data_IF_751472748358
#
_entry.id   IF_751472748358
#
_cell.length_a   1.000
_cell.length_b   1.000
_cell.length_c   1.000
_cell.angle_alpha   90.00
_cell.angle_beta   90.00
_cell.angle_gamma   90.00
#
_symmetry.space_group_name_H-M   'P 1'
#
loop_
_entity.id
_entity.type
_entity.pdbx_description
1 polymer ?
#
# COMPACT_ATOMS: atom_id res chain seq x y z
N UNK A 1 14.98 -57.99 39.52
CA UNK A 1 15.09 -58.51 38.82
C UNK A 1 14.44 -57.54 37.91
N UNK A 2 14.51 -56.64 36.88
CA UNK A 2 15.12 -56.33 36.28
C UNK A 2 14.57 -55.94 34.70
N UNK A 3 14.20 -55.04 33.78
CA UNK A 3 13.67 -55.09 33.00
C UNK A 3 14.21 -55.88 31.73
N UNK A 4 13.95 -56.30 30.20
CA UNK A 4 14.16 -54.99 29.60
C UNK A 4 13.08 -54.75 28.54
N UNK A 5 13.05 -53.32 27.66
CA UNK A 5 13.34 -53.25 26.71
C UNK A 5 12.89 -53.41 25.32
N UNK A 6 12.44 -52.58 24.83
CA UNK A 6 11.96 -52.96 23.21
C UNK A 6 11.77 -51.85 22.80
N UNK A 7 12.57 -51.07 21.46
CA UNK A 7 12.41 -49.71 20.86
C UNK A 7 11.27 -49.34 19.66
N UNK A 8 11.31 -48.23 19.57
CA UNK A 8 10.89 -47.76 18.39
C UNK A 8 9.53 -47.39 18.51
N UNK A 9 9.25 -46.12 17.61
CA UNK A 9 7.90 -45.48 16.83
C UNK A 9 8.10 -44.08 17.04
N UNK A 10 8.91 -43.74 15.75
CA UNK A 10 8.45 -42.52 14.80
C UNK A 10 7.79 -41.20 15.16
N UNK A 11 8.18 -40.27 15.29
CA UNK A 11 7.65 -39.40 15.58
C UNK A 11 6.62 -38.34 14.49
N UNK A 12 5.49 -38.46 14.96
CA UNK A 12 4.26 -37.63 14.05
C UNK A 12 4.68 -35.85 14.40
N UNK A 13 5.37 -35.28 13.73
CA UNK A 13 5.20 -34.41 13.49
C UNK A 13 3.86 -33.37 13.57
N UNK A 14 3.39 -32.89 14.72
CA UNK A 14 2.22 -31.91 14.88
C UNK A 14 2.82 -31.03 13.74
N UNK A 15 1.81 -31.07 12.40
CA UNK A 15 1.08 -30.06 11.75
C UNK A 15 0.20 -29.12 12.65
N UNK A 16 0.74 -28.52 12.87
CA UNK A 16 0.08 -26.79 13.39
C UNK A 16 -0.78 -26.24 11.93
N UNK A 17 -1.92 -27.04 11.22
CA UNK A 17 -2.40 -26.14 10.64
C UNK A 17 -3.12 -25.14 11.93
N UNK A 18 -2.27 -23.87 11.48
CA UNK A 18 -2.82 -22.67 11.94
C UNK A 18 -4.21 -22.31 10.63
N UNK A 19 -5.17 -22.84 11.14
CA UNK A 19 -7.10 -22.41 10.68
C UNK A 19 -6.81 -21.23 11.26
N UNK A 20 -6.68 -20.30 10.25
CA UNK A 20 -7.46 -18.55 9.83
C UNK A 20 -8.38 -18.81 10.56
N UNK A 21 -9.15 -18.93 11.76
CA UNK A 21 -9.93 -18.08 12.35
C UNK A 21 -10.50 -16.90 12.48
N UNK A 22 -11.22 -16.67 11.11
CA UNK A 22 -11.93 -15.56 11.04
C UNK A 22 -12.98 -15.27 12.20
N UNK A 23 -12.57 -14.32 13.01
CA UNK A 23 -13.45 -13.94 14.27
C UNK A 23 -14.25 -13.17 13.55
N UNK A 24 -15.56 -13.80 14.16
CA UNK A 24 -16.63 -12.40 13.97
C UNK A 24 -16.44 -11.11 14.43
N UNK A 25 -16.76 -10.12 13.44
CA UNK A 25 -16.63 -8.40 13.66
C UNK A 25 -17.14 -8.09 14.75
N UNK A 26 -15.99 -7.24 15.54
CA UNK A 26 -16.92 -6.94 16.96
C UNK A 26 -18.00 -6.06 17.17
N UNK A 27 -18.48 -5.73 18.34
CA UNK A 27 -20.19 -5.06 17.88
C UNK A 27 -19.69 -3.39 17.58
N UNK A 28 -20.22 -2.86 16.66
CA UNK A 28 -20.24 -1.53 16.27
C UNK A 28 -20.30 -0.99 17.58
N UNK A 29 -19.25 -0.17 17.26
CA UNK A 29 -18.78 0.89 18.43
C UNK A 29 -19.60 2.07 17.76
N UNK A 30 -20.27 2.90 19.07
CA UNK A 30 -20.47 4.29 18.98
C UNK A 30 -19.21 5.07 19.07
N UNK A 31 -17.78 4.66 18.36
CA UNK A 31 -17.08 5.59 18.58
C UNK A 31 -16.94 6.64 17.71
N UNK A 32 -16.55 7.86 17.39
CA UNK A 32 -16.57 8.66 16.11
C UNK A 32 -15.67 8.37 14.99
N UNK A 33 -16.57 7.99 14.11
CA UNK A 33 -14.94 7.38 13.37
C UNK A 33 -14.59 8.39 12.14
N UNK A 34 -13.11 8.01 12.59
CA UNK A 34 -12.26 8.89 12.61
C UNK A 34 -11.65 8.93 10.73
N UNK A 35 -11.63 10.27 10.05
CA UNK A 35 -11.34 10.05 8.51
C UNK A 35 -10.22 9.07 8.68
N UNK A 36 -9.23 8.55 9.41
CA UNK A 36 -7.78 8.46 9.52
C UNK A 36 -8.13 6.85 9.70
N UNK A 37 -8.71 6.50 10.22
CA UNK A 37 -9.53 4.85 10.47
C UNK A 37 -9.96 4.50 8.69
N UNK A 38 -10.58 4.96 8.19
CA UNK A 38 -11.43 4.49 6.94
C UNK A 38 -10.33 5.03 5.46
N UNK A 39 -9.62 5.96 5.21
CA UNK A 39 -9.23 6.61 4.14
C UNK A 39 -8.06 5.25 3.23
N UNK A 40 -7.32 4.60 4.00
CA UNK A 40 -6.85 3.79 3.31
C UNK A 40 -7.71 2.79 2.86
N UNK A 41 -8.57 1.98 3.39
CA UNK A 41 -9.59 1.08 2.91
C UNK A 41 -10.77 2.02 1.37
N UNK A 42 -10.83 3.28 2.16
CA UNK A 42 -11.69 4.10 1.18
C UNK A 42 -10.36 4.47 -0.53
N UNK A 43 -9.34 4.72 -0.43
CA UNK A 43 -8.33 5.39 -1.17
C UNK A 43 -8.37 3.81 -1.92
N UNK A 44 -8.21 2.32 -1.46
CA UNK A 44 -7.88 1.69 -2.08
C UNK A 44 -9.14 0.68 -2.78
N UNK A 45 -10.40 0.75 -1.71
CA UNK A 45 -11.33 0.86 -2.90
C UNK A 45 -11.80 1.59 -4.57
N UNK A 46 -10.96 3.11 -3.99
CA UNK A 46 -11.40 4.12 -5.16
C UNK A 46 -10.41 3.71 -6.28
N UNK A 47 -9.44 3.51 -5.83
CA UNK A 47 -8.67 2.91 -7.18
C UNK A 47 -8.49 1.31 -7.84
N UNK A 48 -9.33 0.67 -6.73
CA UNK A 48 -9.75 -0.58 -7.45
C UNK A 48 -10.34 -0.58 -8.32
N UNK A 49 -12.01 0.06 -8.15
CA UNK A 49 -12.93 0.11 -8.55
C UNK A 49 -12.70 1.37 -10.05
N UNK A 50 -11.97 2.20 -10.14
CA UNK A 50 -11.27 2.68 -11.49
C UNK A 50 -10.63 1.44 -11.94
N UNK A 51 -9.69 1.01 -11.56
CA UNK A 51 -8.81 -0.11 -12.29
C UNK A 51 -10.28 -1.57 -13.18
N UNK A 52 -11.36 -1.78 -12.82
CA UNK A 52 -12.26 -2.02 -12.41
C UNK A 52 -13.50 -1.61 -13.93
N UNK A 53 -13.60 -0.31 -13.86
CA UNK A 53 -14.41 0.53 -14.00
C UNK A 53 -15.50 0.55 -13.59
N UNK A 54 -15.72 0.16 -12.34
CA UNK A 54 -16.93 0.11 -12.13
C UNK A 54 -17.47 1.24 -10.92
N UNK A 55 -16.48 2.44 -10.81
CA UNK A 55 -16.78 3.65 -10.38
C UNK A 55 -17.34 4.19 -10.69
N UNK A 56 -17.69 4.71 -11.91
CA UNK A 56 -18.68 5.40 -12.83
C UNK A 56 -18.25 6.72 -12.98
N UNK A 57 -16.97 7.23 -12.12
CA UNK A 57 -16.48 8.64 -12.14
C UNK A 57 -14.55 8.23 -12.33
N UNK A 58 -14.42 9.31 -13.38
CA UNK A 58 -13.46 9.08 -13.80
C UNK A 58 -12.48 9.70 -12.97
N UNK A 59 -11.46 9.23 -12.34
CA UNK A 59 -10.00 10.13 -11.49
C UNK A 59 -9.03 10.79 -12.39
N UNK A 60 -8.89 10.20 -13.51
CA UNK A 60 -8.12 11.25 -14.53
C UNK A 60 -6.89 10.52 -14.04
N UNK A 61 -6.39 8.96 -13.99
CA UNK A 61 -5.32 8.24 -13.52
C UNK A 61 -5.38 7.06 -14.02
N UNK A 62 -4.19 6.66 -14.70
CA UNK A 62 -4.09 5.52 -15.86
C UNK A 62 -4.17 3.80 -14.77
N UNK A 63 -5.17 2.81 -15.31
CA UNK A 63 -5.42 1.41 -14.77
C UNK A 63 -3.61 0.70 -14.31
N UNK A 64 -2.88 1.42 -15.27
CA UNK A 64 -1.52 0.95 -14.39
C UNK A 64 -0.83 1.79 -13.60
N UNK A 65 -1.52 2.87 -13.23
CA UNK A 65 -0.72 3.83 -12.62
C UNK A 65 -1.48 3.45 -11.29
N UNK A 66 -2.94 3.31 -11.18
CA UNK A 66 -3.34 2.99 -10.20
C UNK A 66 -3.44 1.64 -9.57
N UNK A 67 -3.13 0.25 -10.66
CA UNK A 67 -2.57 -0.82 -10.00
C UNK A 67 -1.09 -0.71 -9.17
N UNK A 68 -0.10 0.13 -9.77
CA UNK A 68 1.04 0.17 -9.04
C UNK A 68 1.15 0.94 -7.95
N UNK A 69 -0.34 1.89 -7.99
CA UNK A 69 0.13 2.36 -6.25
C UNK A 69 -0.44 1.21 -5.34
N UNK A 70 -1.05 0.36 -5.68
CA UNK A 70 -2.03 -0.82 -5.06
C UNK A 70 -0.94 -2.08 -4.69
N UNK A 71 0.08 -1.74 -5.67
CA UNK A 71 1.65 -3.02 -5.04
C UNK A 71 2.13 -3.21 -3.94
N UNK A 72 2.17 -4.19 -3.37
CA UNK A 72 3.03 -4.67 -2.67
C UNK A 72 4.42 -4.84 -2.87
N UNK A 73 5.47 -4.45 -1.60
CA UNK A 73 6.60 -4.91 -2.13
C UNK A 73 7.21 -6.58 -1.87
N UNK A 74 7.65 -7.26 -2.67
CA UNK A 74 7.77 -8.83 -2.73
C UNK A 74 8.86 -9.37 -1.71
N UNK A 75 9.36 -8.53 -0.67
CA UNK A 75 10.24 -9.29 0.54
C UNK A 75 9.54 -8.67 1.79
N UNK A 76 8.58 -7.69 1.57
CA UNK A 76 7.75 -7.39 2.80
C UNK A 76 6.32 -7.17 2.84
N UNK A 77 5.64 -7.99 2.91
CA UNK A 77 3.96 -7.71 2.60
C UNK A 77 3.84 -7.23 3.73
N UNK A 78 4.29 -7.10 5.03
CA UNK A 78 3.92 -6.68 6.57
C UNK A 78 5.20 -5.43 6.96
N UNK A 79 5.62 -4.57 6.40
CA UNK A 79 6.19 -4.03 7.02
C UNK A 79 5.39 -2.56 7.49
N UNK A 80 4.93 -2.22 8.45
CA UNK A 80 4.30 -1.49 9.63
C UNK A 80 5.09 -0.19 9.74
N UNK A 81 6.17 0.49 9.18
CA UNK A 81 6.84 1.33 9.80
C UNK A 81 6.56 2.54 9.43
N UNK A 82 6.09 3.63 10.06
CA UNK A 82 5.60 4.80 9.70
C UNK A 82 6.97 5.76 9.84
N UNK A 83 8.48 4.85 9.91
CA UNK A 83 9.63 5.68 10.02
C UNK A 83 9.85 6.72 8.62
N UNK A 84 10.25 7.99 8.81
CA UNK A 84 10.63 8.58 7.55
C UNK A 84 12.11 8.08 7.24
N UNK A 85 11.39 7.23 6.14
CA UNK A 85 12.97 6.72 5.67
C UNK A 85 13.15 7.79 4.26
N UNK A 86 14.33 8.12 4.57
CA UNK A 86 15.18 9.01 3.57
C UNK A 86 14.86 8.11 2.16
N UNK A 87 14.67 8.52 1.06
CA UNK A 87 14.42 7.68 -0.28
C UNK A 87 13.06 7.42 -0.97
N UNK A 88 13.21 6.10 -1.57
CA UNK A 88 11.73 5.74 -1.82
C UNK A 88 10.80 5.17 -0.94
N UNK A 89 9.57 5.85 -1.36
CA UNK A 89 8.81 5.40 -0.07
C UNK A 89 8.48 3.79 0.64
N UNK A 90 8.10 3.29 1.26
CA UNK A 90 8.12 1.99 1.58
C UNK A 90 6.76 1.38 0.79
N UNK A 91 6.50 0.47 0.13
CA UNK A 91 5.54 -0.26 -0.26
C UNK A 91 4.53 -0.69 0.43
N UNK A 92 2.80 -0.84 0.26
CA UNK A 92 2.54 0.08 -1.20
C UNK A 92 2.13 1.04 -0.76
N UNK A 93 2.66 2.14 -1.90
CA UNK A 93 2.07 4.02 -2.31
C UNK A 93 0.96 4.18 -1.43
N UNK A 94 -0.30 3.55 -1.57
CA UNK A 94 -1.57 3.79 -1.58
C UNK A 94 -1.81 3.97 0.15
N UNK A 95 -0.83 3.30 0.49
CA UNK A 95 -0.77 3.57 2.04
C UNK A 95 -0.29 5.07 2.75
N UNK A 96 0.92 5.47 2.10
CA UNK A 96 1.28 6.55 1.99
C UNK A 96 0.72 7.98 1.71
N UNK A 97 0.05 7.49 0.57
CA UNK A 97 -1.07 8.21 -0.28
C UNK A 97 -2.15 8.76 0.80
N UNK A 98 -2.50 7.71 1.29
CA UNK A 98 -4.06 7.81 2.11
C UNK A 98 -3.51 8.85 3.66
N UNK A 99 -2.71 8.59 4.41
CA UNK A 99 -1.97 9.38 5.53
C UNK A 99 -1.69 10.54 4.71
N UNK A 100 -0.90 11.01 3.41
CA UNK A 100 -0.90 12.37 3.25
C UNK A 100 -2.42 13.05 2.65
N UNK A 101 -3.42 12.56 2.14
CA UNK A 101 -4.87 12.90 2.01
C UNK A 101 -5.30 13.12 3.22
N UNK A 102 -5.03 12.12 4.06
CA UNK A 102 -6.21 12.16 5.47
C UNK A 102 -5.54 13.95 6.10
N UNK A 103 -3.95 13.96 6.11
CA UNK A 103 -3.17 15.18 6.41
C UNK A 103 -3.89 16.52 5.77
N UNK A 104 -3.69 16.12 4.46
CA UNK A 104 -4.39 17.26 3.71
C UNK A 104 -5.56 17.72 4.04
N UNK A 105 -6.57 17.35 3.82
CA UNK A 105 -8.18 17.25 4.61
C UNK A 105 -7.86 17.87 5.85
N UNK A 106 -7.37 17.14 6.35
CA UNK A 106 -7.68 17.71 7.82
C UNK A 106 -6.79 18.93 8.30
N UNK A 107 -5.72 19.79 7.05
CA UNK A 107 -5.18 20.64 7.69
C UNK A 107 -5.99 21.81 6.68
N UNK A 108 -6.38 21.48 5.64
CA UNK A 108 -7.03 21.80 4.45
C UNK A 108 -6.59 22.58 3.36
N UNK A 109 -4.76 21.88 3.03
CA UNK A 109 -4.10 22.35 2.22
C UNK A 109 -3.15 21.34 1.42
N UNK A 110 -2.54 21.27 0.77
CA UNK A 110 -1.70 19.83 -0.03
C UNK A 110 -0.47 19.52 1.52
N UNK A 111 -0.39 18.57 1.77
CA UNK A 111 0.49 18.24 2.86
C UNK A 111 1.88 17.98 2.10
N UNK A 112 3.19 19.12 2.59
CA UNK A 112 4.49 18.53 1.94
C UNK A 112 5.09 17.58 3.01
N UNK A 113 5.31 16.14 2.77
CA UNK A 113 6.34 15.35 3.23
C UNK A 113 7.48 16.20 3.59
N UNK A 114 7.88 16.85 4.71
CA UNK A 114 8.48 17.61 5.28
C UNK A 114 10.10 17.16 4.00
N UNK A 115 10.83 17.42 3.14
CA UNK A 115 12.34 17.22 2.77
C UNK A 115 12.80 19.06 3.02
N UNK A 116 13.48 18.90 3.53
CA UNK A 116 14.59 19.87 4.42
C UNK A 116 15.25 20.51 2.92
N UNK A 117 14.70 20.26 1.65
CA UNK A 117 15.47 21.06 -0.28
C UNK A 117 14.73 21.84 -0.80
N UNK A 118 13.93 22.48 0.26
CA UNK A 118 13.38 24.03 -0.03
C UNK A 118 14.50 25.35 -0.43
N UNK A 119 15.08 24.67 -2.06
CA UNK A 119 15.51 25.68 -2.44
C UNK A 119 16.19 25.34 -4.25
N UNK A 120 14.73 25.01 -5.18
CA UNK A 120 14.28 25.27 -6.36
C UNK A 120 13.33 26.39 -6.37
N UNK A 121 13.58 27.39 -7.17
CA UNK A 121 12.36 28.54 -7.37
C UNK A 121 10.74 27.73 -7.29
N UNK A 122 10.32 28.16 -7.01
CA UNK A 122 8.95 27.73 -6.69
C UNK A 122 7.96 28.92 -8.03
N UNK A 123 8.43 28.19 -9.61
CA UNK A 123 7.84 28.53 -10.56
C UNK A 123 6.23 28.57 -10.02
N UNK A 124 5.75 30.32 -10.60
CA UNK A 124 4.10 30.85 -10.45
C UNK A 124 3.28 29.90 -10.71
N UNK A 125 3.79 28.98 -11.47
CA UNK A 125 2.99 27.93 -12.36
C UNK A 125 2.23 27.38 -11.22
N UNK A 126 3.13 26.92 -10.37
CA UNK A 126 3.14 25.78 -9.37
C UNK A 126 2.58 25.94 -8.25
N UNK A 127 2.73 27.55 -7.91
CA UNK A 127 1.94 27.70 -6.78
C UNK A 127 0.61 28.34 -6.99
N UNK A 128 0.12 29.00 -8.34
CA UNK A 128 -1.30 28.54 -8.26
C UNK A 128 -1.66 26.98 -8.81
N UNK A 129 -1.37 26.05 -8.89
CA UNK A 129 -1.85 24.51 -8.92
C UNK A 129 -1.76 24.38 -7.97
N UNK A 130 -1.20 24.93 -6.65
CA UNK A 130 -1.05 24.34 -5.22
C UNK A 130 -2.30 25.17 -4.71
N UNK A 131 -2.67 25.91 -4.95
CA UNK A 131 -3.92 27.03 -4.41
C UNK A 131 -5.14 25.98 -5.17
N UNK A 132 -4.98 25.75 -6.31
CA UNK A 132 -6.27 24.88 -6.90
C UNK A 132 -6.34 23.68 -6.28
N UNK A 133 -5.46 22.81 -6.07
CA UNK A 133 -5.76 21.54 -4.99
C UNK A 133 -5.80 22.51 -3.90
N UNK A 134 -5.54 23.20 -2.62
CA UNK A 134 -6.22 23.31 -1.35
C UNK A 134 -7.46 24.12 -1.35
N UNK A 135 -7.76 24.68 -2.45
CA UNK A 135 -9.33 24.79 -2.71
C UNK A 135 -10.32 23.69 -2.77
N UNK A 136 -9.84 22.34 -3.80
CA UNK A 136 -10.24 21.68 -3.90
C UNK A 136 -10.46 19.95 -3.00
N UNK A 137 -9.09 20.53 -2.21
CA UNK A 137 -9.19 19.54 -0.88
C UNK A 137 -10.03 19.89 0.20
N UNK A 138 -10.38 21.63 0.22
CA UNK A 138 -10.83 22.05 1.24
C UNK A 138 -12.42 21.38 1.10
N UNK A 139 -13.27 22.24 -0.03
CA UNK A 139 -14.10 21.65 -0.45
C UNK A 139 -14.56 20.44 -0.04
N UNK A 140 -13.88 19.13 -0.89
CA UNK A 140 -14.59 17.69 -1.33
C UNK A 140 -13.90 17.42 0.15
N UNK A 141 -13.11 17.45 0.96
CA UNK A 141 -12.51 16.59 2.05
C UNK A 141 -13.58 17.21 2.80
N UNK A 142 -14.26 18.27 3.17
CA UNK A 142 -15.48 18.90 3.62
C UNK A 142 -16.63 17.82 3.81
N UNK A 143 -16.90 18.05 2.53
CA UNK A 143 -17.81 17.09 2.02
C UNK A 143 -17.68 15.40 2.71
N UNK A 144 -16.70 14.59 2.40
CA UNK A 144 -16.28 13.67 2.81
C UNK A 144 -16.24 13.58 4.55
N UNK A 145 -15.66 14.88 5.24
CA UNK A 145 -16.06 14.57 6.69
C UNK A 145 -17.81 14.90 7.06
N UNK A 146 -18.07 15.58 6.01
CA UNK A 146 -19.68 15.81 6.29
C UNK A 146 -20.66 14.31 6.45
N UNK A 147 -20.04 13.63 5.12
CA UNK A 147 -20.65 12.36 5.11
C UNK A 147 -20.08 11.37 6.33
N UNK A 148 -19.20 11.56 6.74
CA UNK A 148 -18.98 10.45 8.02
C UNK A 148 -19.22 11.16 8.80
N UNK A 149 -19.77 12.10 9.40
CA UNK A 149 -20.11 12.54 10.59
C UNK A 149 -21.78 12.21 10.82
N UNK A 150 -22.78 11.65 9.73
CA UNK A 150 -23.94 11.41 9.51
C UNK A 150 -23.90 9.79 9.64
N UNK A 151 -22.20 9.12 9.90
CA UNK A 151 -22.49 7.39 10.03
C UNK A 151 -22.73 7.03 11.77
N UNK A 152 -23.79 6.38 11.64
CA UNK A 152 -24.11 5.82 13.07
C UNK A 152 -23.77 4.26 13.70
N UNK A 153 -23.11 3.62 12.54
CA UNK A 153 -22.78 2.19 12.67
C UNK A 153 -21.81 1.77 11.68
N UNK A 154 -20.78 1.33 12.28
CA UNK A 154 -19.36 0.41 11.02
C UNK A 154 -20.17 -0.72 11.04
N UNK A 155 -20.02 -1.86 10.03
CA UNK A 155 -20.50 -2.98 9.99
C UNK A 155 -19.46 -3.76 9.20
N UNK A 156 -19.09 -4.58 9.19
CA UNK A 156 -17.72 -5.73 7.85
C UNK A 156 -18.66 -6.50 7.57
N UNK A 157 -17.98 -7.21 6.54
CA UNK A 157 -19.25 -8.14 5.12
C UNK A 157 -18.13 -8.37 4.32
N UNK A 158 -18.02 -9.87 4.47
CA UNK A 158 -17.19 -10.37 3.47
C UNK A 158 -17.24 -10.11 2.20
N UNK A 159 -16.55 -10.30 0.98
CA UNK A 159 -15.61 -9.53 -0.41
C UNK A 159 -17.13 -9.80 -1.20
N UNK A 160 -18.01 -11.49 -1.10
CA UNK A 160 -18.86 -12.03 -1.73
C UNK A 160 -19.79 -11.33 -1.88
N UNK A 161 -20.45 -10.75 -0.47
CA UNK A 161 -21.73 -10.20 -0.03
C UNK A 161 -21.53 -8.52 -0.14
N UNK A 162 -20.60 -8.06 0.16
CA UNK A 162 -20.09 -6.46 -0.48
C UNK A 162 -20.27 -6.15 -1.57
N UNK A 163 -20.25 -6.77 -2.57
CA UNK A 163 -20.29 -6.74 -4.14
C UNK A 163 -21.51 -6.32 -4.18
N UNK A 164 -22.72 -7.75 -3.84
CA UNK A 164 -23.65 -7.62 -4.31
C UNK A 164 -24.60 -5.99 -3.32
N UNK A 165 -24.16 -6.29 -2.26
CA UNK A 165 -24.42 -4.64 -1.41
C UNK A 165 -24.50 -3.58 -2.24
N UNK A 166 -23.05 -3.23 -2.95
CA UNK A 166 -22.33 -2.36 -3.70
C UNK A 166 -23.26 -2.18 -4.65
N UNK A 167 -23.59 -3.58 -5.38
CA UNK A 167 -24.44 -3.39 -6.95
C UNK A 167 -25.92 -3.19 -6.61
N UNK A 168 -26.44 -3.10 -5.41
CA UNK A 168 -27.77 -3.12 -5.31
C UNK A 168 -28.42 -4.82 -5.11
N UNK A 169 -27.99 -5.57 -5.65
CA UNK A 169 -28.57 -7.05 -5.73
C UNK A 169 -29.23 -7.78 -4.60
N UNK A 170 -28.10 -6.89 -2.94
CA UNK A 170 -28.32 -7.62 -1.48
C UNK A 170 -28.97 -6.27 -1.33
N UNK A 171 -30.75 -6.32 -0.68
CA UNK A 171 -31.11 -5.37 -0.25
C UNK A 171 -30.90 -5.76 1.30
N UNK A 172 -31.03 -6.72 1.91
CA UNK A 172 -31.26 -6.62 3.36
C UNK A 172 -30.28 -7.76 3.73
N UNK A 173 -29.79 -7.07 4.79
CA UNK A 173 -28.28 -7.46 5.59
C UNK A 173 -29.15 -8.33 7.15
N UNK A 174 -28.86 -9.71 7.09
CA UNK A 174 -29.30 -10.20 7.86
C UNK A 174 -27.86 -10.18 9.14
N UNK A 175 -28.30 -9.79 10.34
CA UNK A 175 -27.22 -10.35 11.74
C UNK A 175 -28.13 -10.85 12.65
N UNK A 176 -27.06 -11.46 13.95
CA UNK A 176 -27.50 -11.60 14.81
C UNK A 176 -27.40 -10.92 16.18
N UNK A 177 -28.88 -10.81 16.84
CA UNK A 177 -29.18 -9.40 17.20
C UNK A 177 -28.76 -9.00 18.12
N UNK A 178 -27.22 -8.58 18.64
CA UNK A 178 -26.22 -8.67 19.32
C UNK A 178 -25.44 -7.47 19.89
N UNK A 179 -25.72 -6.90 20.95
CA UNK A 179 -25.08 -5.97 21.54
C UNK A 179 -25.75 -4.68 20.54
N UNK A 180 -24.45 -3.61 20.32
CA UNK A 180 -24.92 -2.62 19.60
C UNK A 180 -26.41 -2.43 18.14
N UNK A 181 -25.90 -4.07 17.48
CA UNK A 181 -26.65 -3.94 16.49
C UNK A 181 -28.62 -3.98 17.19
N UNK A 182 -28.86 -3.85 17.84
CA UNK A 182 -30.13 -3.89 18.46
C UNK A 182 -30.40 -2.37 18.23
N UNK A 183 -29.58 -1.61 18.19
CA UNK A 183 -30.13 0.01 18.18
C UNK A 183 -29.76 0.45 16.75
N UNK A 184 -29.49 -0.27 15.74
CA UNK A 184 -29.56 -0.17 14.39
C UNK A 184 -31.66 0.12 14.27
N UNK A 185 -31.83 1.30 13.92
CA UNK A 185 -33.24 1.73 13.37
C UNK A 185 -33.36 2.15 11.94
N UNK A 186 -34.40 2.44 11.15
CA UNK A 186 -34.96 3.11 10.37
C UNK A 186 -34.43 4.66 10.11
N UNK A 187 -33.86 5.15 9.15
CA UNK A 187 -33.33 6.07 8.84
C UNK A 187 -31.39 5.86 9.41
N UNK A 188 -31.28 5.33 10.00
CA UNK A 188 -29.77 5.47 10.39
C UNK A 188 -28.88 5.02 9.01
N UNK A 189 -27.70 5.32 9.03
CA UNK A 189 -27.01 5.36 8.20
C UNK A 189 -25.43 4.48 8.59
N UNK A 190 -25.07 2.86 7.93
CA UNK A 190 -24.34 2.41 7.85
C UNK A 190 -22.79 2.17 7.30
N UNK A 191 -22.28 2.36 7.58
CA UNK A 191 -20.24 2.07 6.87
C UNK A 191 -19.99 0.98 6.82
N UNK A 192 -20.61 -0.14 5.41
CA UNK A 192 -19.23 -1.01 5.00
C UNK A 192 -18.36 -1.29 4.62
N UNK A 193 -17.54 -1.73 5.36
CA UNK A 193 -16.04 -2.19 5.03
C UNK A 193 -15.26 -1.24 5.04
N UNK A 194 -15.79 0.28 5.91
CA UNK A 194 -15.13 1.65 5.37
C UNK A 194 -15.07 2.47 4.20
N UNK A 195 -15.77 1.98 3.56
CA UNK A 195 -15.97 2.36 2.06
C UNK A 195 -17.31 2.99 1.51
N UNK A 196 -18.38 2.35 1.98
CA UNK A 196 -19.59 1.84 1.14
C UNK A 196 -20.81 1.80 2.48
N UNK A 197 -21.05 3.30 2.16
CA UNK A 197 -22.34 4.18 2.73
C UNK A 197 -23.91 3.61 2.59
N UNK A 198 -24.67 2.71 3.46
CA UNK A 198 -25.95 2.80 2.89
C UNK A 198 -26.96 2.88 4.11
N UNK A 199 -28.04 3.28 3.87
CA UNK A 199 -28.97 3.68 4.94
C UNK A 199 -30.26 2.85 5.13
N UNK A 200 -30.84 2.91 6.44
CA UNK A 200 -31.29 1.97 6.86
C UNK A 200 -32.52 2.07 6.43
N UNK A 201 -33.70 1.22 5.98
CA UNK A 201 -35.09 1.84 5.32
C UNK A 201 -35.88 1.16 6.66
N UNK A 202 -35.92 0.03 6.95
CA UNK A 202 -36.44 -0.64 7.98
C UNK A 202 -35.92 -1.50 8.03
N UNK A 203 -36.07 -2.11 9.83
CA UNK A 203 -35.41 -3.40 10.96
C UNK A 203 -36.44 -3.78 11.58
N UNK A 204 -36.56 -5.87 10.71
CA UNK A 204 -37.58 -6.88 11.73
C UNK A 204 -36.46 -7.42 12.34
N UNK A 205 -37.45 -8.09 12.97
CA UNK A 205 -36.88 -8.92 14.10
C UNK A 205 -37.54 -10.02 14.23
N UNK A 206 -36.86 -11.54 14.31
CA UNK A 206 -37.07 -12.77 14.20
C UNK A 206 -36.08 -13.34 14.98
N UNK A 207 -36.95 -14.96 15.51
CA UNK A 207 -36.38 -15.95 16.51
C UNK A 207 -35.31 -16.96 15.58
N UNK A 208 -35.44 -16.79 14.27
CA UNK A 208 -34.09 -17.91 13.78
C UNK A 208 -34.05 -17.08 12.46
N UNK A 209 -32.40 -17.60 11.97
CA UNK A 209 -32.20 -17.25 10.74
C UNK A 209 -33.31 -18.17 9.35
N UNK A 210 -33.82 -19.16 9.64
CA UNK A 210 -34.83 -19.92 8.77
C UNK A 210 -36.10 -19.00 8.46
N UNK A 211 -36.59 -18.51 10.26
CA UNK A 211 -38.13 -17.54 9.98
C UNK A 211 -37.81 -16.94 9.39
N UNK A 212 -36.59 -16.12 9.76
CA UNK A 212 -35.75 -14.97 8.56
C UNK A 212 -35.91 -14.75 7.23
N UNK A 213 -35.38 -16.54 6.55
CA UNK A 213 -35.76 -16.09 5.30
C UNK A 213 -36.57 -16.60 4.54
N UNK A 214 -37.56 -16.86 5.78
CA UNK A 214 -39.01 -17.50 5.20
C UNK A 214 -39.60 -16.49 4.73
N UNK A 215 -39.51 -15.59 5.53
CA UNK A 215 -40.72 -14.10 6.03
C UNK A 215 -39.99 -13.09 4.85
N UNK A 216 -38.55 -12.64 4.51
CA UNK A 216 -38.18 -11.97 4.10
C UNK A 216 -37.91 -12.63 2.31
N UNK A 217 -37.13 -12.13 1.52
CA UNK A 217 -37.00 -12.39 0.55
C UNK A 217 -35.55 -12.76 0.05
N UNK A 218 -35.43 -14.55 0.03
CA UNK A 218 -34.21 -15.00 0.15
C UNK A 218 -33.23 -14.52 -1.05
N UNK A 219 -33.59 -13.99 -2.24
CA UNK A 219 -33.11 -13.16 -3.12
C UNK A 219 -32.29 -12.18 -2.91
N UNK A 220 -32.94 -11.44 -1.93
CA UNK A 220 -32.51 -10.19 -1.59
C UNK A 220 -31.76 -10.26 0.13
N UNK A 221 -31.85 -11.04 0.81
CA UNK A 221 -30.84 -11.68 1.77
C UNK A 221 -29.82 -12.21 1.58
N UNK A 222 -29.87 -13.50 0.31
CA UNK A 222 -28.46 -14.34 0.01
C UNK A 222 -28.87 -14.16 -1.38
N UNK A 223 -28.37 -13.43 -2.61
CA UNK A 223 -28.68 -13.53 -3.88
C UNK A 223 -27.20 -14.68 -4.44
N UNK A 224 -28.44 -15.56 -5.40
CA UNK A 224 -27.47 -16.59 -5.64
C UNK A 224 -27.92 -18.00 -5.11
N UNK A 225 -28.63 -17.92 -3.98
CA UNK A 225 -28.91 -19.18 -3.23
C UNK A 225 -30.66 -19.30 -3.44
N UNK A 226 -30.35 -20.81 -3.38
CA UNK A 226 -31.59 -21.20 -3.96
C UNK A 226 -32.84 -22.31 -2.88
N UNK A 227 -31.87 -22.18 -1.49
CA UNK A 227 -33.07 -22.64 -0.60
C UNK A 227 -32.66 -22.53 0.90
N UNK A 228 -33.34 -22.28 1.63
CA UNK A 228 -33.50 -21.84 3.15
C UNK A 228 -32.69 -22.25 3.64
N UNK A 229 -32.30 -24.05 3.72
CA UNK A 229 -30.66 -24.24 4.32
C UNK A 229 -29.86 -24.32 4.24
N UNK A 230 -29.35 -24.49 2.81
CA UNK A 230 -28.25 -23.46 2.02
C UNK A 230 -28.05 -22.52 2.81
N UNK A 231 -28.81 -21.34 2.68
CA UNK A 231 -29.00 -20.13 3.57
C UNK A 231 -28.41 -20.28 5.23
N UNK A 232 -29.17 -20.65 5.53
CA UNK A 232 -29.14 -21.08 7.10
C UNK A 232 -27.33 -21.26 7.21
N UNK A 233 -27.17 -22.53 6.41
CA UNK A 233 -25.61 -22.79 7.02
C UNK A 233 -24.61 -21.79 6.14
N UNK A 234 -24.91 -21.05 5.27
CA UNK A 234 -24.17 -20.20 5.13
C UNK A 234 -24.05 -19.06 6.67
N UNK A 235 -25.19 -18.75 7.16
CA UNK A 235 -24.95 -18.33 8.68
C UNK A 235 -24.43 -19.08 9.42
N UNK A 236 -24.89 -20.20 9.88
CA UNK A 236 -23.64 -21.13 10.65
C UNK A 236 -21.99 -20.70 11.05
N UNK A 237 -21.85 -20.25 9.49
CA UNK A 237 -20.37 -20.37 9.14
C UNK A 237 -19.64 -18.81 10.29
N UNK A 238 -20.57 -18.13 11.08
CA UNK A 238 -20.31 -16.93 11.94
C UNK A 238 -20.90 -16.88 12.83
N UNK A 239 -22.10 -17.52 12.77
CA UNK A 239 -23.13 -17.29 13.98
C UNK A 239 -23.49 -19.14 14.89
N UNK A 240 -22.86 -18.95 15.73
CA UNK A 240 -23.90 -20.74 16.82
C UNK A 240 -25.12 -20.69 16.90
N UNK A 241 -25.71 -21.88 16.59
CA UNK A 241 -27.38 -22.26 17.13
C UNK A 241 -27.61 -21.35 18.40
N UNK A 242 -26.39 -21.08 19.49
CA UNK A 242 -26.79 -20.87 20.64
C UNK A 242 -27.02 -19.26 20.72
N UNK A 243 -26.44 -18.93 19.92
CA UNK A 243 -26.28 -17.34 19.80
C UNK A 243 -27.26 -16.72 19.11
N UNK A 244 -28.12 -17.23 18.07
CA UNK A 244 -29.21 -16.69 17.07
C UNK A 244 -29.97 -17.13 18.75
N UNK A 245 -30.47 -18.54 18.92
CA UNK A 245 -31.42 -18.85 19.81
C UNK A 245 -31.44 -17.53 21.15
N UNK A 246 -30.41 -17.14 22.02
CA UNK A 246 -29.96 -16.36 23.35
C UNK A 246 -30.55 -14.74 22.39
N UNK A 247 -30.39 -14.47 21.28
CA UNK A 247 -30.64 -12.91 21.06
C UNK A 247 -31.63 -12.99 19.72
N UNK A 248 -32.08 -13.69 19.00
CA UNK A 248 -32.66 -13.32 18.09
C UNK A 248 -32.30 -12.97 16.36
N UNK A 249 -32.79 -12.70 15.66
CA UNK A 249 -32.26 -12.51 13.93
C UNK A 249 -32.40 -10.92 13.83
N UNK A 250 -31.80 -10.41 13.26
CA UNK A 250 -32.26 -8.98 12.51
C UNK A 250 -32.09 -8.73 11.05
N UNK A 251 -33.13 -8.63 10.05
CA UNK A 251 -33.18 -8.41 9.31
C UNK A 251 -32.74 -6.70 8.82
N UNK A 252 -32.01 -6.20 8.39
CA UNK A 252 -31.67 -4.93 8.07
C UNK A 252 -31.74 -4.38 6.37
N UNK A 253 -32.75 -3.97 6.32
CA UNK A 253 -33.04 -3.36 4.87
C UNK A 253 -32.57 -2.10 4.60
N UNK A 254 -31.89 -2.27 3.17
CA UNK A 254 -30.85 -1.20 3.54
C UNK A 254 -31.06 -0.35 1.91
N UNK A 255 -30.55 0.46 1.76
CA UNK A 255 -30.66 1.03 0.28
C UNK A 255 -29.52 2.30 0.18
N UNK A 256 -28.86 1.96 -1.16
CA UNK A 256 -27.78 2.98 -1.49
C UNK A 256 -27.97 4.59 -1.69
N UNK A 257 -27.75 5.09 -0.96
CA UNK A 257 -27.79 6.83 -0.76
C UNK A 257 -27.14 7.32 -1.60
N UNK A 258 -27.39 8.45 -2.14
CA UNK A 258 -26.56 9.38 -3.32
C UNK A 258 -25.29 10.03 -2.96
N UNK A 259 -25.26 10.04 -1.48
CA UNK A 259 -23.78 10.45 -1.05
C UNK A 259 -23.24 9.23 -0.60
N UNK A 260 -22.10 8.94 -1.50
CA UNK A 260 -21.04 8.42 -1.18
C UNK A 260 -19.62 9.05 -0.86
N UNK A 261 -18.59 8.53 0.19
CA UNK A 261 -17.77 8.58 0.23
C UNK A 261 -16.15 8.92 -0.86
N UNK A 262 -16.41 7.81 -1.43
CA UNK A 262 -15.59 7.82 -2.74
C UNK A 262 -15.82 8.42 -3.46
N UNK A 263 -16.82 9.18 -3.65
CA UNK A 263 -17.82 10.20 -4.94
C UNK A 263 -16.76 11.47 -4.67
N UNK A 264 -16.22 12.00 -2.92
CA UNK A 264 -15.65 12.89 -2.78
C UNK A 264 -14.36 12.44 -3.12
N UNK A 265 -13.67 11.09 -2.61
CA UNK A 265 -12.21 11.17 -3.03
C UNK A 265 -12.09 11.52 -4.78
N UNK A 266 -12.55 10.61 -5.35
CA UNK A 266 -12.76 10.35 -6.90
C UNK A 266 -12.33 11.55 -7.26
N UNK A 267 -13.26 12.50 -6.82
CA UNK A 267 -13.05 14.11 -7.22
C UNK A 267 -11.87 14.66 -6.70
N UNK A 268 -11.04 14.54 -5.76
CA UNK A 268 -10.12 14.92 -5.14
C UNK A 268 -8.88 14.28 -6.28
N UNK A 269 -8.73 12.56 -6.52
CA UNK A 269 -8.28 12.67 -7.11
C UNK A 269 -8.05 13.07 -8.64
N UNK A 270 -9.06 12.91 -9.24
CA UNK A 270 -9.25 13.73 -10.50
C UNK A 270 -8.76 15.15 -10.32
N UNK A 271 -8.86 16.09 -9.57
CA UNK A 271 -8.40 17.37 -9.72
C UNK A 271 -6.61 17.12 -9.31
N UNK A 272 -6.20 16.45 -8.39
CA UNK A 272 -5.14 16.61 -8.40
C UNK A 272 -4.58 15.86 -9.52
N UNK A 273 -4.58 15.38 -10.36
CA UNK A 273 -4.12 14.37 -11.72
C UNK A 273 -2.55 13.83 -10.77
N UNK A 274 -2.07 13.27 -11.59
CA UNK A 274 -0.42 12.48 -11.63
C UNK A 274 0.39 13.87 -11.27
N UNK A 275 0.56 14.86 -10.82
CA UNK A 275 1.21 16.11 -10.49
C UNK A 275 1.19 15.97 -8.94
N UNK A 276 -0.56 16.34 -8.64
CA UNK A 276 -0.80 16.50 -7.02
C UNK A 276 -0.47 14.76 -6.37
N UNK A 277 -0.86 13.90 -7.32
CA UNK A 277 -0.48 12.43 -6.82
C UNK A 277 0.63 12.13 -6.21
N UNK A 278 1.67 12.66 -7.12
CA UNK A 278 2.93 12.65 -7.10
C UNK A 278 3.90 13.67 -6.05
N UNK A 279 3.23 14.71 -5.95
CA UNK A 279 3.00 15.58 -4.66
C UNK A 279 3.06 14.79 -3.30
N UNK A 280 1.77 14.96 -3.54
CA UNK A 280 1.56 13.87 -1.89
C UNK A 280 2.16 12.92 -1.36
N UNK A 281 2.96 12.25 -2.43
CA UNK A 281 4.06 10.78 -2.00
C UNK A 281 5.40 11.53 -1.84
N UNK A 282 5.28 12.96 -1.80
CA UNK A 282 6.83 13.79 -1.89
C UNK A 282 7.54 13.78 -3.04
N UNK A 283 7.32 13.14 -3.93
CA UNK A 283 7.98 13.28 -4.80
C UNK A 283 8.74 14.86 -5.46
N UNK A 284 9.81 14.89 -6.07
CA UNK A 284 10.16 16.07 -6.49
C UNK A 284 10.06 16.26 -8.08
N UNK A 285 9.19 17.17 -8.27
CA UNK A 285 9.67 17.19 -9.92
C UNK A 285 10.92 17.60 -10.66
N UNK A 286 11.59 17.14 -11.71
CA UNK A 286 12.62 17.15 -11.81
C UNK A 286 12.46 17.01 -13.81
N UNK A 287 12.85 17.66 -14.45
CA UNK A 287 12.93 18.67 -16.21
C UNK A 287 13.21 16.87 -16.37
N UNK A 288 12.57 16.17 -17.24
CA UNK A 288 12.73 15.18 -18.11
C UNK A 288 11.99 13.40 -17.32
N UNK A 289 11.58 14.43 -16.12
CA UNK A 289 10.76 13.31 -15.46
C UNK A 289 8.89 12.81 -16.49
N UNK A 290 8.62 11.45 -16.02
CA UNK A 290 7.22 11.19 -16.87
C UNK A 290 6.24 11.21 -15.76
N UNK A 291 5.03 12.04 -15.52
CA UNK A 291 4.21 11.97 -14.58
C UNK A 291 3.93 10.82 -14.19
N UNK A 292 3.61 10.06 -15.32
CA UNK A 292 3.18 8.64 -15.11
C UNK A 292 4.03 7.38 -14.19
N UNK A 293 4.95 7.91 -14.63
CA UNK A 293 6.42 7.17 -13.31
C UNK A 293 6.20 7.12 -11.87
N UNK A 294 6.46 5.72 -11.79
CA UNK A 294 6.41 5.86 -10.36
C UNK A 294 7.67 5.09 -9.86
N UNK A 295 8.14 5.13 -8.64
CA UNK A 295 9.59 4.53 -8.44
C UNK A 295 9.36 3.03 -8.17
N UNK A 296 10.39 2.06 -8.60
CA UNK A 296 10.00 0.83 -8.31
C UNK A 296 10.00 0.54 -6.71
N UNK A 297 9.40 -0.64 -6.33
CA UNK A 297 9.76 -1.49 -4.58
C UNK A 297 11.56 -1.70 -4.34
N UNK A 298 11.37 -1.56 -3.45
CA UNK A 298 12.80 -1.12 -2.68
C UNK A 298 13.54 -2.31 -2.83
N UNK A 299 12.74 -3.44 -2.71
CA UNK A 299 13.40 -4.82 -3.08
C UNK A 299 13.75 -5.00 -4.09
N UNK A 300 13.12 -4.18 -5.44
CA UNK A 300 13.41 -4.20 -6.76
C UNK A 300 14.46 -3.42 -6.97
N UNK A 301 14.81 -2.61 -6.79
CA UNK A 301 16.35 -1.65 -6.46
C UNK A 301 17.17 -2.38 -6.05
N UNK A 302 16.98 -2.95 -5.30
CA UNK A 302 18.52 -3.29 -4.28
C UNK A 302 18.61 -4.98 -4.95
N UNK A 303 17.61 -5.77 -5.35
CA UNK A 303 17.98 -7.02 -6.27
C UNK A 303 18.70 -6.22 -7.91
N UNK A 304 18.36 -5.43 -8.38
CA UNK A 304 18.76 -4.75 -9.42
C UNK A 304 20.27 -4.10 -9.60
N UNK A 305 20.38 -4.04 -8.66
CA UNK A 305 21.80 -3.10 -7.60
C UNK A 305 23.01 -5.25 -7.31
N UNK A 306 22.08 -5.94 -6.96
CA UNK A 306 22.80 -6.75 -7.10
C UNK A 306 23.25 -7.71 -8.22
N UNK A 307 22.06 -8.12 -9.20
CA UNK A 307 22.42 -8.23 -10.54
C UNK A 307 23.38 -8.10 -11.06
N UNK A 308 23.98 -6.80 -11.36
CA UNK A 308 24.58 -6.16 -11.77
C UNK A 308 26.33 -6.84 -11.24
N UNK A 309 26.27 -7.84 -10.00
CA UNK A 309 27.40 -8.07 -9.51
C UNK A 309 27.70 -9.75 -9.71
N UNK A 310 26.89 -9.85 -11.07
CA UNK A 310 27.82 -11.27 -12.38
C UNK A 310 29.23 -10.83 -12.53
N UNK A 311 30.08 -12.04 -11.59
CA UNK A 311 31.44 -12.25 -11.79
C UNK A 311 31.77 -12.10 -13.49
N UNK A 312 30.73 -12.71 -14.56
CA UNK A 312 30.91 -12.83 -15.67
C UNK A 312 30.70 -11.58 -16.30
N UNK A 313 30.76 -10.14 -15.57
CA UNK A 313 30.20 -8.91 -16.85
C UNK A 313 31.64 -8.10 -16.65
N UNK A 314 31.98 -8.60 -15.37
CA UNK A 314 33.60 -7.82 -14.98
C UNK A 314 34.58 -8.09 -15.90
N UNK A 315 34.85 -9.67 -16.21
CA UNK A 315 35.53 -10.62 -17.04
C UNK A 315 35.33 -9.95 -18.38
N UNK A 316 33.99 -9.36 -19.39
CA UNK A 316 33.88 -9.01 -20.56
C UNK A 316 34.27 -7.17 -20.73
N UNK A 317 34.14 -6.99 -19.41
CA UNK A 317 34.90 -5.30 -19.66
C UNK A 317 36.59 -5.74 -19.72
N UNK A 318 36.76 -6.53 -19.01
CA UNK A 318 38.34 -6.65 -19.34
C UNK A 318 39.14 -7.29 -20.13
N UNK A 319 38.22 -7.98 -21.19
CA UNK A 319 38.32 -8.53 -22.43
C UNK A 319 38.39 -6.95 -23.43
N UNK A 320 37.25 -6.42 -23.38
CA UNK A 320 36.97 -5.37 -23.92
C UNK A 320 38.37 -4.13 -23.85
N UNK A 321 38.52 -3.73 -22.68
CA UNK A 321 40.23 -3.03 -22.36
C UNK A 321 41.00 -3.82 -22.56
N UNK A 322 41.37 -4.63 -22.80
CA UNK A 322 42.31 -5.57 -23.15
C UNK A 322 43.55 -5.61 -25.05
N UNK A 323 42.32 -5.22 -25.62
CA UNK A 323 42.28 -5.44 -26.85
C UNK A 323 43.14 -4.01 -27.44
N UNK A 324 44.50 -4.49 -28.11
CA UNK A 324 44.89 -3.22 -28.76
C UNK A 324 44.06 -2.19 -29.56
N UNK A 325 43.83 -0.94 -29.37
CA UNK A 325 43.44 -0.33 -30.57
C UNK A 325 44.40 -0.41 -31.90
N UNK A 326 44.40 -0.60 -32.57
CA UNK A 326 44.94 -1.31 -33.89
C UNK A 326 43.62 -1.12 -35.06
N UNK A 327 43.98 -0.08 -35.91
CA UNK A 327 43.03 -0.37 -37.08
C UNK A 327 41.13 0.53 -37.12
N UNK A 328 41.10 0.80 -38.41
CA UNK A 328 39.66 1.76 -38.51
C UNK A 328 39.84 3.13 -37.24
N UNK A 329 40.04 4.26 -38.34
CA UNK A 329 39.27 5.72 -38.27
C UNK A 329 39.47 6.79 -38.99
N UNK A 330 39.22 7.39 -40.27
CA UNK A 330 40.33 8.17 -40.55
C UNK A 330 39.65 9.88 -40.29
N UNK A 331 39.29 10.56 -39.46
CA UNK A 331 39.34 11.88 -39.11
C UNK A 331 39.27 12.08 -37.74
N UNK A 332 40.26 13.85 -38.29
CA UNK A 332 40.43 14.29 -36.82
C UNK A 332 39.47 14.67 -35.19
N UNK A 333 37.88 15.21 -35.80
CA UNK A 333 37.01 15.45 -35.05
C UNK A 333 36.56 14.76 -34.19
N UNK A 334 36.67 13.42 -34.97
CA UNK A 334 35.99 11.85 -33.70
C UNK A 334 36.84 11.63 -32.85
N UNK A 335 38.07 12.09 -32.47
CA UNK A 335 38.80 11.78 -31.55
C UNK A 335 38.94 12.86 -30.32
N UNK A 336 38.61 13.99 -30.51
CA UNK A 336 38.51 14.52 -29.27
C UNK A 336 36.67 14.29 -28.68
N UNK A 337 35.88 14.08 -29.25
CA UNK A 337 34.80 13.67 -28.46
C UNK A 337 34.91 12.28 -27.85
N UNK A 338 35.38 10.98 -28.14
CA UNK A 338 35.79 9.93 -27.47
C UNK A 338 36.57 10.66 -26.16
N UNK A 339 37.62 10.82 -26.34
CA UNK A 339 38.63 11.31 -25.13
C UNK A 339 37.81 11.76 -24.02
N UNK A 340 37.51 12.97 -24.36
CA UNK A 340 36.09 13.67 -23.45
C UNK A 340 35.27 12.76 -22.26
N UNK A 341 34.54 11.94 -23.38
CA UNK A 341 33.66 10.84 -22.43
C UNK A 341 34.95 9.83 -21.56
N UNK A 342 35.75 9.82 -22.33
CA UNK A 342 36.61 8.69 -21.17
C UNK A 342 36.79 9.13 -19.95
N UNK A 343 37.31 10.41 -20.26
CA UNK A 343 38.02 11.25 -19.28
C UNK A 343 36.74 11.70 -18.02
N UNK A 344 35.64 11.67 -18.81
CA UNK A 344 34.47 11.46 -17.47
C UNK A 344 34.17 10.90 -16.71
N UNK A 345 34.32 9.46 -17.45
CA UNK A 345 34.04 8.03 -16.86
C UNK A 345 34.84 8.29 -16.14
N UNK A 346 36.24 7.72 -16.14
CA UNK A 346 37.74 7.56 -15.34
C UNK A 346 37.26 8.62 -13.75
N UNK A 347 36.61 9.99 -14.49
CA UNK A 347 36.55 10.92 -13.04
C UNK A 347 35.85 10.50 -12.42
N UNK A 348 34.65 9.84 -12.45
CA UNK A 348 33.23 9.58 -11.92
C UNK A 348 33.66 8.26 -10.88
N UNK A 349 34.76 7.23 -11.71
CA UNK A 349 34.76 6.20 -11.00
C UNK A 349 35.97 6.24 -9.90
N UNK A 350 37.00 7.54 -10.36
CA UNK A 350 37.60 7.24 -9.21
C UNK A 350 36.91 7.75 -7.70
N UNK A 351 36.07 8.95 -8.47
CA UNK A 351 35.38 9.75 -6.86
C UNK A 351 34.46 9.15 -6.57
N UNK A 352 34.04 7.90 -6.74
CA UNK A 352 33.20 6.44 -5.97
C UNK A 352 33.98 6.18 -5.33
N UNK A 353 35.40 5.42 -5.69
CA UNK A 353 36.27 4.84 -4.50
C UNK A 353 36.72 5.68 -3.81
N UNK A 354 37.14 6.93 -3.59
CA UNK A 354 37.54 7.90 -2.44
C UNK A 354 36.51 7.98 -1.64
N UNK A 355 35.42 8.16 -2.10
CA UNK A 355 33.93 8.34 -1.18
C UNK A 355 33.99 6.56 -0.52
N UNK A 356 34.34 5.86 -1.27
CA UNK A 356 34.15 4.64 -0.25
C UNK A 356 35.15 4.52 0.47
N UNK A 357 36.71 5.00 0.49
CA UNK A 357 37.71 5.21 1.36
C UNK A 357 37.63 6.16 2.05
N UNK A 358 36.63 6.49 2.38
CA UNK A 358 36.25 7.92 3.00
C UNK A 358 35.35 7.13 4.51
N UNK A 359 34.51 6.58 4.00
CA UNK A 359 33.37 5.86 4.77
C UNK A 359 34.44 4.59 5.66
N UNK A 360 35.05 3.71 5.05
CA UNK A 360 35.47 2.93 5.85
C UNK A 360 36.58 3.55 7.01
N UNK A 361 37.44 4.56 6.64
CA UNK A 361 38.10 5.18 7.26
C UNK A 361 37.20 5.70 9.00
N UNK A 362 36.05 5.80 8.61
CA UNK A 362 35.43 6.34 10.13
C UNK A 362 34.55 5.64 10.97
N UNK A 363 35.03 4.51 10.52
CA UNK A 363 34.41 2.95 11.28
C UNK A 363 35.30 2.24 12.05
N UNK A 364 36.80 2.70 12.14
CA UNK A 364 37.37 2.16 13.40
C UNK A 364 38.12 0.64 13.31
N UNK A 365 37.75 -0.07 12.45
CA UNK A 365 38.49 -1.02 12.17
C UNK A 365 40.29 -1.33 12.07
N UNK A 366 40.74 -1.03 13.26
CA UNK A 366 42.29 -1.65 13.26
C UNK A 366 42.39 -2.75 12.65
N UNK A 367 43.72 -2.78 12.42
CA UNK A 367 44.33 -3.91 12.03
C UNK A 367 45.69 -3.48 11.81
N UNK A 368 46.96 -4.38 12.65
CA UNK A 368 48.03 -4.90 12.33
C UNK A 368 49.23 -3.75 12.19
N UNK A 369 49.92 -3.06 12.70
CA UNK A 369 51.03 -2.39 12.45
C UNK A 369 52.37 -3.09 12.85
N UNK A 370 53.20 -2.80 11.65
CA UNK A 370 54.98 -3.19 12.47
C UNK A 370 55.42 -2.26 11.62
N UNK A 371 56.35 -1.59 13.05
CA UNK A 371 56.87 -0.32 12.90
C UNK A 371 58.77 -0.75 12.13
N UNK A 372 59.19 -0.03 11.09
CA UNK A 372 59.92 -0.15 10.56
C UNK A 372 60.61 1.38 10.12
N UNK A 373 62.16 1.82 10.22
CA UNK A 373 62.22 2.77 9.97
C UNK A 373 61.82 3.60 8.58
N UNK A 374 61.16 4.88 8.30
CA UNK A 374 60.53 5.09 6.99
C UNK A 374 59.25 4.07 6.54
N UNK A 375 58.50 4.47 7.09
CA UNK A 375 56.82 4.41 6.14
C UNK A 375 55.90 3.31 7.14
N UNK A 376 54.28 3.81 7.19
CA UNK A 376 53.53 2.37 7.41
C UNK A 376 52.82 1.32 6.45
N UNK A 377 53.18 0.39 6.46
CA UNK A 377 52.62 -0.42 5.75
C UNK A 377 51.35 -1.45 5.92
N UNK A 378 50.38 -1.00 4.78
CA UNK A 378 48.91 -1.68 5.66
C UNK A 378 48.85 -2.98 4.60
N UNK A 379 48.54 -4.28 4.64
CA UNK A 379 48.43 -5.33 3.58
C UNK A 379 46.77 -5.53 4.06
N UNK A 380 46.42 -5.91 2.94
CA UNK A 380 45.23 -6.62 2.19
C UNK A 380 44.85 -7.79 1.71
N UNK A 381 44.03 -8.36 1.61
CA UNK A 381 43.95 -10.43 1.17
C UNK A 381 43.89 -10.76 -0.06
N UNK A 382 44.40 -9.58 -1.10
CA UNK A 382 44.73 -9.18 -2.78
C UNK A 382 45.65 -8.90 -2.84
N UNK A 383 47.05 -9.21 -1.80
CA UNK A 383 48.27 -8.84 -2.64
C UNK A 383 48.81 -7.82 -2.96
N UNK A 384 48.22 -6.79 -2.76
CA UNK A 384 48.55 -5.06 -3.36
C UNK A 384 49.28 -4.45 -1.99
N UNK A 385 50.09 -3.71 -2.34
CA UNK A 385 51.42 -2.63 -1.56
C UNK A 385 50.53 -1.51 -1.43
N UNK A 386 50.44 -1.08 -0.47
CA UNK A 386 50.27 0.92 -0.60
C UNK A 386 51.02 1.46 0.05
N UNK A 387 51.52 2.33 -0.76
CA UNK A 387 52.89 3.51 -0.09
C UNK A 387 51.47 4.59 0.62
N UNK A 388 51.74 5.02 1.46
CA UNK A 388 50.75 6.51 2.28
C UNK A 388 52.42 7.13 2.46
N UNK A 389 52.61 8.42 1.61
CA UNK A 389 53.28 9.52 2.03
C UNK A 389 52.61 10.29 2.83
#
# INVERSE_FOLDING_TARGET
>A
WRDPIGFCGIGETRKCEMEEQVQPSSSPGLCPLQLKDCMEELLRFTLSSSIDETLGINIGLSKDYCSKLLKNDPSNPNYNTTDLVEGVPPYPLCKHLASALYQSISSGAICRTNNKMALIHEDISMKEKEEGWNKLILEKGAELVNVLKTIDFELHVQEHFLSQLKDGLKTIEGRCAVGDYNRIGSGSFILFNKFLVLQVQDVHKYASFSEMLEAESLTEVLPGVRTIEEGVQIYRKFYTEEKERSNGVLAIHVIKPAGQLYISLASILSGLSYEGVQRLLGFVHTAGTIPEALPPPRSTLLSSFMLLHNPNVFRHMELLLSQPLKLFFPHPIRRAWISMHMFLIFYSVTTILTRRSRVLFSRGEMMGEQNGPHGLFVFNPGGYVIYVF
#
